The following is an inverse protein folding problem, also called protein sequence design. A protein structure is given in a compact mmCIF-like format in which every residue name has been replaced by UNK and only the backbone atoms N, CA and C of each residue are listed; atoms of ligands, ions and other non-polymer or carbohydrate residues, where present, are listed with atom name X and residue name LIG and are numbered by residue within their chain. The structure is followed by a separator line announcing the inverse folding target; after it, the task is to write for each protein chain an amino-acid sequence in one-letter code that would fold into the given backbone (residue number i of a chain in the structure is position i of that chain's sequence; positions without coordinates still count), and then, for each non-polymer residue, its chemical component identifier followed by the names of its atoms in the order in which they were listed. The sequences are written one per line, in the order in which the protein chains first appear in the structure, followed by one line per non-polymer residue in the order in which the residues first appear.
data_IF_349068533980
#
_entry.id   IF_349068533980
#
_cell.length_a   1.000
_cell.length_b   1.000
_cell.length_c   1.000
_cell.angle_alpha   90.00
_cell.angle_beta   90.00
_cell.angle_gamma   90.00
#
_symmetry.space_group_name_H-M   'P 1'
#
loop_
_entity.id
_entity.type
_entity.pdbx_description
1 polymer ?
#
# COMPACT_ATOMS: atom_id res chain seq x y z
N UNK A 1 14.85 -3.38 1.48
CA UNK A 1 14.17 -2.67 0.33
C UNK A 1 15.29 -1.30 0.56
N UNK A 2 15.83 -1.35 -0.37
CA UNK A 2 16.70 0.10 -0.43
C UNK A 2 16.70 1.14 -0.50
N UNK A 3 17.56 2.31 0.01
CA UNK A 3 17.38 3.68 0.08
C UNK A 3 16.78 4.38 -1.27
N UNK A 4 17.41 3.61 -2.47
CA UNK A 4 17.52 4.14 -3.49
C UNK A 4 15.89 3.68 -4.69
N UNK A 5 15.56 2.75 -4.31
CA UNK A 5 14.48 2.06 -4.29
C UNK A 5 13.24 2.83 -4.05
N UNK A 6 13.17 3.23 -2.71
CA UNK A 6 12.45 4.04 -1.81
C UNK A 6 12.22 5.27 -2.55
N UNK A 7 13.86 5.88 -2.94
CA UNK A 7 13.62 7.63 -3.30
C UNK A 7 12.91 7.76 -4.84
N UNK A 8 12.93 6.65 -5.48
CA UNK A 8 12.38 6.15 -7.18
C UNK A 8 10.59 6.46 -6.71
N UNK A 9 10.46 5.23 -5.84
CA UNK A 9 9.01 4.94 -5.44
C UNK A 9 8.03 6.68 -5.14
N UNK A 10 9.16 7.54 -4.57
CA UNK A 10 8.39 8.53 -3.86
C UNK A 10 8.59 9.57 -4.94
N UNK A 11 9.52 9.31 -5.75
CA UNK A 11 9.39 10.27 -6.69
C UNK A 11 8.01 9.92 -7.94
N UNK A 12 8.14 8.47 -8.40
CA UNK A 12 7.01 8.18 -9.87
C UNK A 12 5.85 7.85 -9.13
N UNK A 13 5.84 8.06 -7.65
CA UNK A 13 4.41 7.78 -7.08
C UNK A 13 3.93 5.93 -7.19
N UNK A 14 5.20 5.10 -7.75
CA UNK A 14 4.98 3.77 -7.90
C UNK A 14 4.60 3.22 -6.30
N UNK A 15 4.25 2.66 -6.31
CA UNK A 15 4.24 1.06 -5.21
C UNK A 15 4.31 0.15 -5.94
N UNK A 16 5.58 -0.77 -5.31
CA UNK A 16 6.52 -1.92 -5.58
C UNK A 16 5.51 -2.68 -5.16
N UNK A 17 5.70 -3.70 -5.92
CA UNK A 17 5.15 -5.67 -5.67
C UNK A 17 6.62 -6.44 -4.61
N UNK A 18 5.98 -6.48 -3.69
CA UNK A 18 6.92 -7.72 -3.34
C UNK A 18 6.12 -8.87 -2.71
N UNK A 19 7.45 -9.94 -2.84
CA UNK A 19 6.66 -11.04 -2.51
C UNK A 19 7.35 -11.67 -1.20
N UNK A 20 6.95 -12.09 -0.01
CA UNK A 20 6.70 -12.51 1.54
C UNK A 20 7.57 -14.12 1.22
N UNK A 21 8.19 -14.51 2.14
CA UNK A 21 9.07 -15.82 2.33
C UNK A 21 7.67 -16.98 2.29
N UNK A 22 6.40 -16.48 2.97
CA UNK A 22 5.34 -17.27 2.57
C UNK A 22 4.59 -17.36 1.77
N UNK A 23 5.35 -16.41 0.66
CA UNK A 23 4.45 -17.07 -0.69
C UNK A 23 3.56 -15.60 -0.99
N UNK A 24 3.32 -14.67 -0.03
CA UNK A 24 1.56 -14.19 -0.14
C UNK A 24 2.68 -12.57 -1.26
N UNK A 25 1.84 -12.12 -1.65
CA UNK A 25 1.93 -11.03 -2.48
C UNK A 25 1.57 -9.90 -1.95
N UNK A 26 2.61 -8.81 -1.46
CA UNK A 26 2.47 -7.30 -1.01
C UNK A 26 2.68 -6.41 -1.54
N UNK A 27 2.58 -4.74 -1.19
CA UNK A 27 2.61 -3.80 -1.99
C UNK A 27 2.70 -3.02 -0.82
N UNK A 28 4.25 -2.09 -0.87
CA UNK A 28 5.16 -1.33 -0.24
C UNK A 28 3.91 0.28 -0.77
N UNK A 29 4.01 0.67 -0.24
CA UNK A 29 3.08 2.62 -0.08
C UNK A 29 4.16 3.29 0.54
N UNK A 30 4.82 3.98 -0.26
CA UNK A 30 5.65 4.99 -0.11
C UNK A 30 4.75 6.47 -0.25
N UNK A 31 5.24 7.45 0.70
CA UNK A 31 4.00 8.73 1.13
C UNK A 31 4.91 9.62 -0.51
N UNK A 32 4.28 10.13 -1.19
CA UNK A 32 5.27 11.23 -2.40
C UNK A 32 5.45 12.15 -1.45
N UNK A 33 6.68 13.01 -2.08
CA UNK A 33 6.97 13.94 -1.42
C UNK A 33 6.32 15.35 -1.37
N UNK A 34 5.27 15.02 -2.42
CA UNK A 34 4.06 16.53 -2.26
C UNK A 34 2.56 15.78 -1.75
N UNK A 35 3.14 14.92 -1.02
CA UNK A 35 1.69 14.26 0.11
C UNK A 35 1.83 15.24 1.18
N UNK A 36 0.80 16.38 1.11
CA UNK A 36 0.90 17.21 2.11
C UNK A 36 0.49 17.11 3.41
N UNK A 37 0.21 15.74 3.89
CA UNK A 37 -0.29 15.15 4.70
C UNK A 37 0.36 14.00 5.36
N UNK A 38 0.57 14.44 6.85
CA UNK A 38 2.06 13.46 7.54
C UNK A 38 1.55 11.81 7.06
N UNK A 39 3.00 11.77 6.78
CA UNK A 39 3.10 10.17 6.07
C UNK A 39 3.01 9.47 7.26
N UNK A 40 3.07 9.04 8.71
CA UNK A 40 2.65 8.76 10.13
C UNK A 40 1.41 8.77 9.93
N UNK A 41 0.39 8.98 8.94
CA UNK A 41 -1.01 8.92 9.42
C UNK A 41 -1.50 8.03 8.78
N UNK A 42 -0.94 7.19 8.28
CA UNK A 42 -1.63 5.83 7.42
C UNK A 42 -1.78 4.74 8.64
N UNK A 43 -0.47 4.75 9.15
CA UNK A 43 -0.58 4.14 10.95
C UNK A 43 -2.04 4.03 11.25
N UNK A 44 -2.21 5.87 11.65
CA UNK A 44 -3.60 5.69 12.69
C UNK A 44 -4.66 5.39 11.92
N UNK A 45 -4.92 5.21 10.25
CA UNK A 45 -5.86 5.91 9.84
C UNK A 45 -6.59 4.22 9.63
N UNK A 46 -5.68 3.53 8.92
CA UNK A 46 -6.09 1.79 8.98
C UNK A 46 -6.41 1.50 10.27
N UNK A 47 -5.30 1.68 11.02
CA UNK A 47 -5.48 0.90 12.79
C UNK A 47 -7.11 1.28 12.86
N UNK A 48 -7.65 2.73 12.91
CA UNK A 48 -8.94 3.37 13.47
C UNK A 48 -10.05 2.54 12.52
N UNK A 49 -9.65 2.38 10.96
CA UNK A 49 -10.27 1.84 10.10
C UNK A 49 -10.96 0.24 10.38
N UNK A 50 -10.05 -0.39 11.13
CA UNK A 50 -9.74 -1.55 12.07
C UNK A 50 -10.34 -1.68 12.70
N UNK A 51 -10.63 -0.75 14.01
CA UNK A 51 -10.96 -0.45 15.58
C UNK A 51 -12.86 -0.02 14.85
N UNK A 52 -12.89 0.39 13.78
CA UNK A 52 -14.58 0.96 13.47
C UNK A 52 -15.07 -0.08 12.74
N UNK A 53 -14.56 -1.49 12.87
CA UNK A 53 -14.98 -2.82 12.18
C UNK A 53 -15.10 -2.58 10.10
N UNK A 54 -14.21 -1.41 9.85
CA UNK A 54 -14.19 -1.73 8.71
C UNK A 54 -12.88 -2.45 8.21
N UNK A 55 -13.64 -3.15 7.25
CA UNK A 55 -12.70 -4.37 6.47
C UNK A 55 -11.49 -3.72 5.71
N UNK A 56 -10.77 -4.04 6.36
CA UNK A 56 -8.82 -3.60 5.79
C UNK A 56 -8.36 -4.95 5.57
N UNK A 57 -7.48 -4.61 4.83
CA UNK A 57 -6.75 -5.34 3.89
C UNK A 57 -5.22 -5.79 4.97
N UNK A 58 -4.94 -7.26 5.41
CA UNK A 58 -3.60 -7.63 6.30
C UNK A 58 -2.47 -6.71 6.19
N UNK A 59 -1.56 -5.85 7.03
CA UNK A 59 -0.91 -4.57 6.63
C UNK A 59 0.30 -4.62 8.27
N UNK A 60 1.44 -4.32 7.73
CA UNK A 60 2.49 -4.29 8.51
C UNK A 60 3.37 -2.79 8.11
N UNK A 61 4.08 -2.34 9.44
CA UNK A 61 4.39 -1.11 8.85
C UNK A 61 5.96 -1.40 9.12
N UNK A 62 6.86 -1.27 8.25
CA UNK A 62 8.03 -1.32 7.98
C UNK A 62 9.10 0.13 8.13
N UNK A 63 10.40 0.60 8.66
CA UNK A 63 10.83 1.44 8.96
C UNK A 63 11.99 1.53 7.58
N UNK A 64 11.99 2.20 6.83
CA UNK A 64 12.92 2.49 5.35
C UNK A 64 13.80 3.41 5.17
N UNK A 65 14.90 3.87 5.84
CA UNK A 65 15.46 4.79 6.29
C UNK A 65 14.66 6.29 6.77
N UNK A 66 14.91 5.41 7.67
CA UNK A 66 13.86 6.49 8.89
C UNK A 66 12.77 6.47 8.42
N UNK A 67 12.13 6.25 7.73
CA UNK A 67 10.80 6.07 7.37
C UNK A 67 9.70 5.40 7.66
N UNK A 68 8.77 5.51 7.97
CA UNK A 68 7.41 4.32 8.24
C UNK A 68 7.04 3.91 6.66
N UNK A 69 6.94 2.63 6.34
CA UNK A 69 6.34 2.45 4.85
C UNK A 69 5.30 1.32 5.02
N UNK A 70 3.89 1.60 4.50
CA UNK A 70 2.99 0.31 4.80
C UNK A 70 3.44 -0.58 3.87
N UNK A 71 3.20 -2.02 4.64
CA UNK A 71 3.10 -2.73 3.66
C UNK A 71 2.31 -3.66 3.90
N UNK A 72 1.25 -3.47 2.96
CA UNK A 72 -0.26 -4.23 2.46
C UNK A 72 -0.25 -5.33 1.65
N UNK A 73 -0.73 -6.79 2.49
CA UNK A 73 -0.80 -7.46 1.70
C UNK A 73 -2.34 -7.17 0.56
N UNK A 74 -1.78 -7.97 -0.82
CA UNK A 74 -2.63 -8.24 -1.79
C UNK A 74 -4.20 -8.54 -1.47
N UNK A 75 -5.35 -8.00 -1.62
CA UNK A 75 -6.76 -8.87 -1.07
C UNK A 75 -7.29 -9.39 -2.63
N UNK A 76 -6.52 -9.16 -3.72
CA UNK A 76 -7.12 -9.43 -4.74
C UNK A 76 -6.16 -10.91 -5.71
N UNK A 77 -5.71 -11.53 -4.12
CA UNK A 77 -4.84 -12.51 -4.47
C UNK A 77 -4.95 -13.76 -3.64
N UNK A 78 -4.74 -15.06 -4.40
CA UNK A 78 -5.06 -16.18 -2.96
C UNK A 78 -3.70 -16.82 -3.77
N UNK A 79 -2.74 -17.12 -2.85
CA UNK A 79 -1.15 -17.22 -3.90
C UNK A 79 -1.26 -16.60 -5.01
N UNK A 80 -0.51 -17.72 -6.24
CA UNK A 80 -0.86 -17.12 -7.22
C UNK A 80 -1.88 -16.66 -8.17
N UNK A 81 -2.94 -17.49 -7.99
CA UNK A 81 -4.09 -17.06 -8.58
C UNK A 81 -4.87 -15.61 -7.82
N UNK A 82 -4.76 -14.76 -9.43
CA UNK A 82 -5.85 -13.71 -8.71
C UNK A 82 -7.38 -13.39 -8.85
N UNK A 83 -7.57 -12.75 -7.84
CA UNK A 83 -8.95 -12.78 -7.73
C UNK A 83 -9.46 -11.50 -8.41
N UNK A 84 -10.38 -11.43 -9.46
CA UNK A 84 -10.80 -10.38 -10.03
C UNK A 84 -11.68 -9.07 -9.40
N UNK A 85 -11.06 -7.41 -9.40
CA UNK A 85 -11.16 -6.53 -8.68
C UNK A 85 -11.35 -5.85 -9.70
N UNK A 86 -12.76 -4.54 -9.89
CA UNK A 86 -12.93 -3.38 -10.41
C UNK A 86 -13.46 -2.21 -9.39
N UNK A 87 -12.60 -1.27 -9.89
CA UNK A 87 -12.64 -0.10 -8.60
C UNK A 87 -14.08 0.33 -9.25
N UNK A 88 -14.79 0.99 -7.67
CA UNK A 88 -15.88 1.68 -8.01
C UNK A 88 -15.91 2.63 -9.54
N UNK A 89 -14.47 3.80 -9.38
CA UNK A 89 -14.11 4.73 -10.31
C UNK A 89 -14.26 4.22 -11.87
N UNK A 90 -13.51 2.97 -11.77
CA UNK A 90 -13.45 2.04 -13.03
C UNK A 90 -15.01 1.57 -13.47
N UNK A 91 -15.75 1.18 -12.61
CA UNK A 91 -16.98 1.04 -12.92
C UNK A 91 -18.41 2.13 -13.42
N UNK A 92 -17.49 2.78 -13.10
CA UNK A 92 -18.48 4.10 -13.38
C UNK A 92 -17.86 5.11 -14.45
N UNK A 93 -16.70 4.78 -15.08
CA UNK A 93 -15.50 5.13 -15.85
C UNK A 93 -14.99 6.79 -15.59
N UNK A 94 -15.03 6.74 -14.41
CA UNK A 94 -14.26 8.26 -13.93
C UNK A 94 -12.63 7.57 -13.82
N UNK A 95 -12.16 8.55 -14.21
CA UNK A 95 -10.61 8.77 -14.08
C UNK A 95 -9.84 9.17 -12.63
N UNK A 96 -9.10 8.39 -12.28
CA UNK A 96 -8.35 8.95 -10.83
C UNK A 96 -7.05 9.88 -11.36
N UNK A 97 -7.23 11.53 -10.54
CA UNK A 97 -6.56 12.69 -11.65
C UNK A 97 -5.13 12.33 -10.94
#
# INVERSE_FOLDING_TARGET
MQRAERERAEHDGRNPQISSELGALLIAKFAKKTDGCCIDLWEAIVYLARQAGITVADHEFLEVAGKPVLISRRFDRDGNRRIPFLSALSMLGIRDG
#
